data_IF_970444077703
#
_entry.id   IF_970444077703
#
_cell.length_a   1.000
_cell.length_b   1.000
_cell.length_c   1.000
_cell.angle_alpha   90.00
_cell.angle_beta   90.00
_cell.angle_gamma   90.00
#
_symmetry.space_group_name_H-M   'P 1'
#
loop_
_entity.id
_entity.type
_entity.pdbx_description
1 polymer ?
#
# COMPACT_ATOMS: atom_id res chain seq x y z
N UNK A 1 2.23 1.33 11.37
CA UNK A 1 2.55 2.69 10.47
C UNK A 1 2.82 1.73 9.25
N UNK A 2 2.87 3.02 7.48
CA UNK A 2 3.71 2.71 6.54
C UNK A 2 4.78 3.98 6.23
N UNK A 3 5.88 2.63 6.43
CA UNK A 3 7.24 3.24 6.15
C UNK A 3 7.13 3.47 5.15
N UNK A 4 7.13 2.70 3.95
CA UNK A 4 7.78 2.53 2.45
C UNK A 4 6.64 1.84 1.65
N UNK A 5 6.60 2.25 0.39
CA UNK A 5 5.92 1.79 -0.06
C UNK A 5 6.65 1.24 -1.96
N UNK A 6 6.69 0.02 -2.30
CA UNK A 6 7.27 -0.35 -3.47
C UNK A 6 6.10 -0.76 -4.12
N UNK A 7 6.75 -0.34 -5.42
CA UNK A 7 5.56 -0.59 -6.39
C UNK A 7 6.55 -1.41 -7.74
N UNK A 8 6.06 -2.74 -7.93
CA UNK A 8 6.79 -3.77 -8.19
C UNK A 8 6.05 -4.15 -9.82
N UNK A 9 4.71 -3.96 -9.64
CA UNK A 9 3.67 -4.20 -10.82
C UNK A 9 3.20 -3.16 -11.51
N UNK A 10 3.43 -2.59 -12.76
CA UNK A 10 2.28 -1.27 -13.06
C UNK A 10 1.63 -2.14 -14.38
N UNK A 11 0.80 -2.35 -14.01
CA UNK A 11 0.18 -2.90 -15.85
C UNK A 11 -1.23 -2.26 -15.96
N UNK A 12 -1.77 -1.75 -17.51
CA UNK A 12 -3.07 -0.99 -17.78
C UNK A 12 -3.76 -0.48 -16.09
N UNK A 13 -4.55 -2.10 -15.68
CA UNK A 13 -5.50 -1.48 -14.71
C UNK A 13 -5.37 -1.48 -13.33
N UNK A 14 -3.81 -2.21 -12.96
CA UNK A 14 -3.95 -2.95 -11.76
C UNK A 14 -1.80 -2.33 -11.78
N UNK A 15 -1.52 -1.72 -10.22
CA UNK A 15 -0.87 -1.80 -9.91
C UNK A 15 -0.05 -2.49 -8.65
N UNK A 16 0.72 -3.36 -8.40
CA UNK A 16 0.87 -4.06 -7.15
C UNK A 16 1.96 -3.96 -6.65
N UNK A 17 2.15 -4.12 -5.20
CA UNK A 17 3.65 -3.82 -4.50
C UNK A 17 3.73 -4.67 -3.26
N UNK A 18 4.78 -3.85 -2.48
CA UNK A 18 4.86 -4.18 -1.13
C UNK A 18 4.85 -2.85 -0.36
N UNK A 19 4.62 -2.89 0.49
CA UNK A 19 4.35 -1.57 1.49
C UNK A 19 5.39 -2.47 3.22
N UNK A 20 6.36 -1.67 3.86
CA UNK A 20 6.65 -1.97 4.91
C UNK A 20 6.11 -0.86 6.06
N UNK A 21 5.73 -1.79 6.50
CA UNK A 21 4.90 -1.62 7.93
C UNK A 21 5.51 -1.40 9.40
N UNK A 22 5.36 -0.34 10.29
CA UNK A 22 5.85 -0.78 11.43
C UNK A 22 4.35 -1.69 12.16
N UNK A 23 4.68 -2.64 12.69
CA UNK A 23 3.78 -3.32 13.44
C UNK A 23 4.44 -4.00 14.51
N UNK A 24 3.97 -3.46 16.16
CA UNK A 24 4.68 -3.48 17.48
C UNK A 24 6.12 -3.13 17.60
N UNK A 25 6.44 -2.53 16.55
CA UNK A 25 7.92 -2.37 16.87
C UNK A 25 8.92 -2.78 15.70
N UNK A 26 8.33 -4.00 15.39
CA UNK A 26 9.31 -4.44 14.15
C UNK A 26 8.26 -4.70 12.44
N UNK A 27 9.53 -4.22 11.28
CA UNK A 27 8.99 -4.17 10.22
C UNK A 27 8.36 -5.34 9.62
N UNK A 28 6.76 -5.28 9.21
CA UNK A 28 6.06 -6.39 8.36
C UNK A 28 6.20 -5.67 7.00
N UNK A 29 6.13 -6.73 6.01
CA UNK A 29 5.88 -6.74 4.75
C UNK A 29 4.07 -6.88 4.35
N UNK A 30 3.84 -6.33 4.03
CA UNK A 30 2.27 -6.33 3.23
C UNK A 30 2.20 -6.10 1.73
N UNK A 31 1.83 -7.08 0.96
CA UNK A 31 1.18 -7.01 -0.05
C UNK A 31 -0.09 -6.59 -0.22
N UNK A 32 0.20 -5.26 -1.64
CA UNK A 32 -1.19 -5.10 -2.46
C UNK A 32 -1.07 -5.08 -3.82
N UNK A 33 -2.79 -4.37 -4.37
CA UNK A 33 -2.73 -4.61 -5.30
C UNK A 33 -3.41 -3.04 -5.40
N UNK A 34 -3.65 -2.39 -6.57
CA UNK A 34 -4.01 -1.54 -6.55
C UNK A 34 -5.34 -0.95 -7.57
N UNK A 35 -6.77 -1.35 -7.84
CA UNK A 35 -6.71 -1.31 -9.20
C UNK A 35 -7.13 0.37 -9.52
N UNK A 36 -6.91 0.70 -10.82
CA UNK A 36 -6.87 1.78 -10.99
C UNK A 36 -8.11 2.28 -12.18
N UNK A 37 -9.38 2.47 -10.85
CA UNK A 37 -10.70 2.35 -11.25
C UNK A 37 -11.22 4.28 -10.40
N UNK A 38 -12.28 4.44 -11.43
CA UNK A 38 -13.29 5.67 -10.54
C UNK A 38 -14.15 4.97 -9.51
N UNK A 39 -13.98 5.21 -8.77
CA UNK A 39 -12.95 5.01 -7.36
C UNK A 39 -11.96 4.38 -7.42
N UNK A 40 -10.90 4.73 -7.23
CA UNK A 40 -9.59 3.86 -7.39
C UNK A 40 -9.63 2.64 -5.73
N UNK A 41 -9.46 1.17 -5.75
CA UNK A 41 -9.58 0.45 -4.45
C UNK A 41 -7.97 0.15 -4.34
N UNK A 42 -8.07 -0.01 -3.42
CA UNK A 42 -6.79 -0.85 -2.73
C UNK A 42 -7.15 -2.29 -2.18
N UNK A 43 -6.42 -3.47 -2.59
CA UNK A 43 -6.46 -4.69 -2.13
C UNK A 43 -5.14 -4.84 -1.08
N UNK A 44 -5.23 -5.45 -0.14
CA UNK A 44 -4.36 -5.89 1.09
C UNK A 44 -4.70 -7.32 1.40
N UNK A 45 -3.72 -7.99 0.88
CA UNK A 45 -3.87 -9.55 1.25
C UNK A 45 -3.43 -9.99 -0.28
N UNK A 46 -2.56 -10.82 -1.34
CA UNK A 46 -2.55 -11.42 -1.67
C UNK A 46 -0.90 -12.14 -2.08
N UNK A 47 -0.73 -13.27 -2.84
CA UNK A 47 0.53 -14.00 -2.43
C UNK A 47 0.50 -14.94 -1.52
N UNK A 48 -0.35 -15.61 -0.99
CA UNK A 48 0.03 -16.61 -0.12
C UNK A 48 0.19 -16.04 1.43
N UNK A 49 -0.17 -14.99 1.83
CA UNK A 49 0.91 -14.51 3.26
C UNK A 49 -1.06 -13.87 3.79
N UNK A 50 -1.73 -14.50 4.60
CA UNK A 50 -2.78 -14.11 5.20
C UNK A 50 -2.85 -12.59 6.34
N UNK A 51 -3.26 -11.93 6.06
CA UNK A 51 -3.44 -10.74 6.69
C UNK A 51 -4.69 -10.41 7.71
N UNK A 52 -4.94 -10.09 8.57
CA UNK A 52 -6.15 -10.54 9.75
C UNK A 52 -6.83 -8.81 9.07
N UNK A 53 -8.51 -9.57 8.75
CA UNK A 53 -9.54 -8.69 7.84
C UNK A 53 -9.34 -7.45 8.50
N UNK A 54 -9.39 -7.31 9.60
CA UNK A 54 -9.27 -5.72 10.09
C UNK A 54 -8.23 -5.02 10.52
N UNK A 55 -6.74 -5.61 9.93
CA UNK A 55 -5.90 -4.88 9.68
C UNK A 55 -5.38 -4.31 8.38
N UNK A 56 -6.16 -5.55 7.35
CA UNK A 56 -5.83 -5.31 6.05
C UNK A 56 -6.96 -4.19 6.11
N UNK A 57 -8.17 -3.81 5.96
CA UNK A 57 -8.75 -2.80 6.07
C UNK A 57 -8.50 -1.26 6.35
N UNK A 58 -7.47 -1.47 7.24
CA UNK A 58 -6.58 -0.65 7.80
C UNK A 58 -5.63 -0.22 7.12
N UNK A 59 -4.96 -0.93 6.19
CA UNK A 59 -4.09 -0.90 5.45
C UNK A 59 -4.41 -0.42 4.08
N UNK A 60 -5.38 -1.22 3.66
CA UNK A 60 -6.32 -0.59 2.50
C UNK A 60 -6.75 1.01 2.34
N UNK A 61 -7.72 1.48 3.21
CA UNK A 61 -7.20 2.58 3.85
C UNK A 61 -6.01 3.74 3.82
N UNK A 62 -5.72 3.15 4.12
CA UNK A 62 -4.05 3.89 4.17
C UNK A 62 -3.75 4.32 3.45
N UNK A 63 -3.67 3.29 2.20
CA UNK A 63 -2.71 2.80 1.27
C UNK A 63 -3.60 4.04 0.19
N UNK A 64 -5.02 4.08 0.11
CA UNK A 64 -5.46 4.19 -0.84
C UNK A 64 -5.19 5.94 -0.68
N UNK A 65 -5.44 6.30 0.69
CA UNK A 65 -5.31 7.85 1.10
C UNK A 65 -3.67 8.16 0.50
N UNK A 66 -2.95 7.49 0.54
CA UNK A 66 -1.48 7.53 0.42
C UNK A 66 -1.47 8.19 -0.87
N UNK A 67 -1.64 7.19 -1.88
CA UNK A 67 -2.13 6.93 -3.59
C UNK A 67 -3.23 8.31 -4.10
N UNK A 68 -4.32 8.70 -3.61
CA UNK A 68 -4.89 9.41 -4.07
C UNK A 68 -5.01 10.56 -3.81
N UNK A 69 -4.44 10.97 -2.08
CA UNK A 69 -4.36 12.06 -1.20
C UNK A 69 -2.86 13.04 -1.68
N UNK A 70 -1.83 11.83 -1.41
CA UNK A 70 -0.34 12.17 -1.17
C UNK A 70 0.78 11.72 -2.66
N UNK A 71 -0.52 12.03 -3.76
CA UNK A 71 0.29 11.32 -5.11
C UNK A 71 1.73 10.63 -5.21
N UNK A 72 1.64 9.74 -3.85
CA UNK A 72 2.77 8.35 -4.56
C UNK A 72 2.30 8.23 -5.67
N UNK A 73 3.09 7.98 -6.45
CA UNK A 73 3.35 7.87 -8.02
C UNK A 73 2.55 6.27 -8.67
N UNK A 74 1.89 6.26 -9.53
CA UNK A 74 1.63 4.62 -9.82
C UNK A 74 2.72 3.92 -10.71
N UNK A 75 3.90 4.95 -10.16
CA UNK A 75 4.98 4.32 -11.43
C UNK A 75 5.60 3.13 -10.77
N UNK A 76 6.61 2.69 -11.33
CA UNK A 76 7.56 1.56 -10.82
C UNK A 76 8.63 2.33 -10.02
N UNK A 77 8.80 1.56 -8.48
CA UNK A 77 9.44 2.44 -7.65
C UNK A 77 9.70 2.22 -6.05
N UNK A 78 10.55 2.91 -5.57
CA UNK A 78 10.64 2.50 -4.06
C UNK A 78 10.28 4.23 -3.50
N UNK A 79 9.05 4.23 -2.51
CA UNK A 79 9.25 5.50 -2.15
C UNK A 79 8.87 5.42 -0.30
N UNK A 80 9.80 6.11 0.10
CA UNK A 80 9.78 6.61 1.50
C UNK A 80 8.41 7.17 2.01
N UNK A 81 7.28 6.80 2.61
CA UNK A 81 6.24 7.19 3.57
C UNK A 81 6.97 8.25 4.41
N UNK A 82 6.75 9.69 4.14
CA UNK A 82 7.16 10.80 5.65
C UNK A 82 5.73 10.96 5.96
N UNK A 83 5.83 11.12 7.06
CA UNK A 83 4.84 10.95 7.69
C UNK A 83 4.84 12.53 8.14
N UNK A 84 4.64 13.51 7.78
CA UNK A 84 5.28 14.70 8.64
C UNK A 84 4.18 14.18 9.77
N UNK A 85 5.04 14.55 11.19
CA UNK A 85 4.34 14.57 12.65
C UNK A 85 3.47 16.01 12.50
N UNK A 86 2.04 16.15 12.36
CA UNK A 86 1.28 17.66 13.01
C UNK A 86 2.09 17.74 14.52
#
# INVERSE_FOLDING_TARGET
MIKKVSIQLNRSLICGGVAIVDKNGSDACIFFDVVKSNPMKVIVGNRGKEVPENEADVYEHTLLELFAKHNVPLQLGTYLVQTHAL
#
